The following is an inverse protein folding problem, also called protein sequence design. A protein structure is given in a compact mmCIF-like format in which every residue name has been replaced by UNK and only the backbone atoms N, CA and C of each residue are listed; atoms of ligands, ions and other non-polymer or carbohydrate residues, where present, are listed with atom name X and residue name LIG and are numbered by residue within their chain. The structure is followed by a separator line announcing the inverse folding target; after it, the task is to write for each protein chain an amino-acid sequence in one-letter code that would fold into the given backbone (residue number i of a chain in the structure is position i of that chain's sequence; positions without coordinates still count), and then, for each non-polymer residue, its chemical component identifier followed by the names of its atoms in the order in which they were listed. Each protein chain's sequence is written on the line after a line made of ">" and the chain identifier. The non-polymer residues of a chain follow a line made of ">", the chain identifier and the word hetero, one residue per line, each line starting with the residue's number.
data_IF_815627013119
#
_entry.id   IF_815627013119
#
_cell.length_a   1.000
_cell.length_b   1.000
_cell.length_c   1.000
_cell.angle_alpha   90.00
_cell.angle_beta   90.00
_cell.angle_gamma   90.00
#
_symmetry.space_group_name_H-M   'P 1'
#
loop_
_entity.id
_entity.type
_entity.pdbx_description
1 polymer ?
#
# COMPACT_ATOMS: atom_id res chain seq x y z
N UNK A 1 -8.93 0.97 9.08
CA UNK A 1 -7.78 1.22 8.46
C UNK A 1 -7.33 1.11 6.95
N UNK A 2 -6.98 2.20 6.39
CA UNK A 2 -7.56 2.65 5.30
C UNK A 2 -6.12 2.17 4.43
N UNK A 3 -5.65 0.98 3.91
CA UNK A 3 -3.90 0.39 4.29
C UNK A 3 -4.44 0.89 2.49
N UNK A 4 -5.00 0.16 1.64
CA UNK A 4 -5.08 0.31 0.37
C UNK A 4 -5.38 2.06 -0.35
N UNK A 5 -6.37 2.34 0.19
CA UNK A 5 -5.97 4.03 0.75
C UNK A 5 -4.76 4.89 0.54
N UNK A 6 -3.98 4.66 1.42
CA UNK A 6 -2.89 5.03 1.91
C UNK A 6 -1.82 4.75 0.89
N UNK A 7 -1.90 3.16 -0.09
CA UNK A 7 -1.17 2.90 -0.76
C UNK A 7 -1.27 3.72 -1.82
N UNK A 8 -2.32 4.02 -2.19
CA UNK A 8 -2.57 4.86 -3.34
C UNK A 8 -2.76 6.08 -3.43
N UNK A 9 -2.48 6.83 -2.14
CA UNK A 9 -2.18 8.43 -2.12
C UNK A 9 -0.28 8.62 -2.42
N UNK A 10 -0.46 7.44 -1.68
CA UNK A 10 1.51 7.22 -1.84
C UNK A 10 1.89 7.26 -3.36
N UNK A 11 1.57 6.31 -3.89
CA UNK A 11 1.60 6.05 -4.74
C UNK A 11 1.42 6.77 -6.03
N UNK A 12 0.69 7.54 -6.21
CA UNK A 12 -0.21 8.51 -7.20
C UNK A 12 0.58 9.92 -6.89
N UNK A 13 1.40 10.33 -5.59
CA UNK A 13 2.64 11.03 -5.70
C UNK A 13 4.14 10.74 -6.37
N UNK A 14 4.03 9.49 -6.28
CA UNK A 14 4.96 9.25 -7.20
C UNK A 14 5.31 8.75 -8.82
N UNK A 15 3.71 9.45 -9.04
CA UNK A 15 3.07 8.46 -10.47
C UNK A 15 3.89 7.30 -10.84
N UNK A 16 3.17 6.10 -9.82
CA UNK A 16 3.33 5.10 -9.89
C UNK A 16 1.59 4.75 -9.85
N UNK A 17 1.60 3.14 -10.94
CA UNK A 17 -0.06 2.59 -11.02
C UNK A 17 0.57 1.64 -9.44
N UNK A 18 -0.77 0.85 -8.93
CA UNK A 18 -0.97 -0.18 -8.34
C UNK A 18 -0.37 -1.11 -8.88
N UNK A 19 -1.13 -1.04 -10.02
CA UNK A 19 -0.39 -2.52 -11.07
C UNK A 19 0.78 -2.58 -11.17
N UNK A 20 1.53 -1.64 -11.64
CA UNK A 20 2.94 -1.65 -11.60
C UNK A 20 3.47 -2.26 -10.17
N UNK A 21 3.34 -1.66 -9.32
CA UNK A 21 3.71 -2.48 -7.99
C UNK A 21 3.59 -3.77 -7.71
N UNK A 22 2.14 -4.03 -8.09
CA UNK A 22 1.58 -5.40 -7.94
C UNK A 22 2.39 -6.37 -9.16
N UNK A 23 2.73 -5.57 -10.17
CA UNK A 23 3.51 -6.51 -11.29
C UNK A 23 5.04 -6.86 -11.01
N UNK A 24 5.44 -5.71 -10.77
CA UNK A 24 7.10 -5.45 -10.25
C UNK A 24 7.60 -6.22 -8.97
N UNK A 25 6.30 -6.36 -8.25
CA UNK A 25 7.13 -7.37 -6.53
C UNK A 25 6.22 -8.78 -7.36
N UNK A 26 6.19 -8.76 -8.07
CA UNK A 26 5.30 -10.49 -8.59
C UNK A 26 3.83 -10.91 -7.66
N UNK A 27 3.29 -9.76 -7.29
CA UNK A 27 2.19 -9.96 -6.19
C UNK A 27 1.28 -10.99 -7.62
N UNK A 28 -0.38 -11.26 -6.79
CA UNK A 28 -0.95 -11.52 -7.77
C UNK A 28 -1.99 -10.03 -7.64
N UNK A 29 -2.39 -9.83 -8.97
CA UNK A 29 -3.32 -8.50 -9.72
C UNK A 29 -4.43 -8.56 -8.84
N UNK A 30 -4.86 -7.14 -8.56
CA UNK A 30 -5.66 -6.86 -7.31
C UNK A 30 -5.52 -7.14 -6.12
N UNK A 31 -4.20 -7.49 -5.57
CA UNK A 31 -4.42 -8.05 -4.06
C UNK A 31 -4.28 -6.77 -3.31
N UNK A 32 -3.09 -5.81 -3.74
CA UNK A 32 -3.54 -4.75 -2.83
C UNK A 32 -4.52 -3.88 -2.67
N UNK A 33 -5.35 -3.95 -3.49
CA UNK A 33 -6.83 -3.53 -3.60
C UNK A 33 -7.47 -4.12 -2.07
N UNK A 34 -6.82 -5.19 -1.78
CA UNK A 34 -7.82 -5.72 -0.78
C UNK A 34 -7.62 -5.61 0.44
N UNK A 35 -6.51 -4.90 0.63
CA UNK A 35 -5.97 -4.59 2.41
C UNK A 35 -6.53 -3.67 3.01
N UNK A 36 -7.22 -2.99 2.55
CA UNK A 36 -8.60 -2.80 3.35
C UNK A 36 -9.32 -3.29 4.65
N UNK A 37 -9.61 -4.27 3.66
CA UNK A 37 -10.86 -5.49 3.96
C UNK A 37 -10.03 -6.97 4.55
N UNK A 38 -8.79 -6.27 4.27
CA UNK A 38 -8.06 -8.26 5.01
C UNK A 38 -6.79 -7.74 5.07
N UNK A 39 -5.63 -7.32 5.63
CA UNK A 39 -4.51 -6.83 5.77
C UNK A 39 -3.17 -7.45 5.56
N UNK A 40 -2.05 -7.17 5.19
CA UNK A 40 -1.31 -8.16 4.43
C UNK A 40 -0.52 -8.86 5.71
N UNK A 41 -0.06 -9.92 5.07
CA UNK A 41 1.44 -10.23 5.96
C UNK A 41 2.29 -9.16 6.08
N UNK A 42 3.42 -9.21 7.10
CA UNK A 42 4.04 -8.14 7.23
C UNK A 42 5.17 -8.03 5.88
N UNK A 43 5.77 -9.26 5.79
CA UNK A 43 6.76 -9.47 4.12
C UNK A 43 5.73 -8.54 3.01
N UNK A 44 4.76 -8.62 2.84
CA UNK A 44 4.26 -8.10 1.75
C UNK A 44 4.15 -6.54 1.68
N UNK A 45 3.98 -6.19 3.20
CA UNK A 45 3.57 -4.72 3.49
C UNK A 45 5.05 -4.21 3.58
N UNK A 46 5.81 -4.98 4.08
CA UNK A 46 7.55 -4.50 3.73
C UNK A 46 7.64 -4.00 2.41
N UNK A 47 7.94 -5.29 1.39
CA UNK A 47 7.68 -5.28 -0.17
C UNK A 47 7.95 -3.98 -0.34
N UNK A 48 6.03 -3.52 -0.46
CA UNK A 48 5.71 -2.61 -0.82
C UNK A 48 6.03 -1.28 -0.11
N UNK A 49 6.33 -1.16 1.15
CA UNK A 49 7.34 0.54 1.41
C UNK A 49 8.09 0.18 1.04
N UNK A 50 9.53 -0.47 0.68
CA UNK A 50 10.66 -0.68 0.22
C UNK A 50 10.19 -0.17 -1.32
N UNK A 51 9.33 -0.35 -2.26
CA UNK A 51 9.34 -0.33 -3.66
C UNK A 51 9.11 1.34 -3.46
N UNK A 52 8.08 1.75 -2.38
CA UNK A 52 7.83 2.87 -2.71
C UNK A 52 8.29 4.04 -1.81
N UNK A 53 9.80 3.32 -1.03
CA UNK A 53 10.57 4.17 -0.26
C UNK A 53 9.95 4.67 0.84
N UNK A 54 9.00 4.16 1.31
CA UNK A 54 8.80 4.57 2.72
C UNK A 54 8.42 3.64 3.79
N UNK A 55 8.83 3.58 4.74
CA UNK A 55 8.46 2.72 6.06
C UNK A 55 7.04 2.43 5.99
N UNK A 56 6.82 0.93 6.27
CA UNK A 56 5.62 0.06 6.66
C UNK A 56 4.51 0.97 7.68
N UNK A 57 5.69 1.64 8.52
CA UNK A 57 5.08 2.48 9.66
C UNK A 57 4.06 3.83 9.23
N UNK A 58 5.07 4.40 8.23
CA UNK A 58 4.55 5.39 7.52
C UNK A 58 2.94 5.40 6.60
N UNK A 59 3.00 4.21 6.19
CA UNK A 59 1.99 3.60 5.37
C UNK A 59 0.75 3.33 6.31
N UNK A 60 0.95 2.75 7.75
CA UNK A 60 0.03 2.52 8.51
C UNK A 60 -0.52 3.74 9.34
N UNK A 61 0.37 4.88 9.41
CA UNK A 61 -0.25 6.08 9.90
C UNK A 61 -0.97 7.01 9.12
N UNK A 62 -0.56 6.47 8.26
CA UNK A 62 -1.64 7.28 6.44
C UNK A 62 -2.61 6.84 6.84
N UNK A 63 -2.69 5.44 6.71
CA UNK A 63 -4.12 4.76 7.05
C UNK A 63 -5.01 4.92 7.83
N UNK A 64 -4.41 5.13 9.14
CA UNK A 64 -5.20 5.51 10.42
C UNK A 64 -5.86 7.22 10.29
N UNK A 65 -5.16 8.19 9.87
CA UNK A 65 -5.65 9.59 9.20
C UNK A 65 -6.49 9.86 8.10
N UNK A 66 -6.73 8.80 7.40
CA UNK A 66 -7.83 9.07 6.11
C UNK A 66 -9.31 8.11 6.71
N UNK A 67 -8.91 6.98 7.94
CA UNK A 67 -10.06 6.63 8.79
C UNK A 67 -10.76 7.68 9.21
N UNK A 68 -10.42 8.67 9.72
CA UNK A 68 -10.99 9.88 10.52
C UNK A 68 -11.37 11.23 9.57
N UNK A 69 -11.20 11.07 8.43
CA UNK A 69 -11.77 11.64 7.39
C UNK A 69 -13.57 11.08 6.97
#
# INVERSE_FOLDING_TARGET
>A
MEVYSAIKVIARQRNISIYRIEHDLGLTSGIISKWDNAMPSADKLQAVSDYLGVTSAYILNKSKEIEVI
#
